data_IF_938994319749
#
_entry.id   IF_938994319749
#
_cell.length_a   1.000
_cell.length_b   1.000
_cell.length_c   1.000
_cell.angle_alpha   90.00
_cell.angle_beta   90.00
_cell.angle_gamma   90.00
#
_symmetry.space_group_name_H-M   'P 1'
#
loop_
_entity.id
_entity.type
_entity.pdbx_description
1 polymer ?
#
# COMPACT_ATOMS: atom_id res chain seq x y z
N UNK A 1 12.72 -8.64 -2.17
CA UNK A 1 11.61 -7.28 -2.01
C UNK A 1 12.17 -6.48 -1.31
N UNK A 2 12.25 -7.18 0.00
CA UNK A 2 12.54 -6.32 1.28
C UNK A 2 14.48 -5.70 0.96
N UNK A 3 15.21 -6.53 0.68
CA UNK A 3 16.58 -5.94 0.53
C UNK A 3 16.41 -4.87 -0.96
N UNK A 4 15.28 -4.76 -1.72
CA UNK A 4 15.41 -3.42 -2.71
C UNK A 4 15.70 -2.27 -2.09
N UNK A 5 16.35 -1.57 -2.79
CA UNK A 5 16.42 -0.20 -2.91
C UNK A 5 15.08 0.34 -2.23
N UNK A 6 15.23 1.22 -1.61
CA UNK A 6 13.93 2.53 -1.29
C UNK A 6 13.71 3.39 -2.42
N UNK A 7 12.78 3.90 -3.36
CA UNK A 7 12.31 4.66 -3.70
C UNK A 7 11.01 5.53 -3.23
N UNK A 8 11.60 6.93 -3.42
CA UNK A 8 10.46 7.81 -3.30
C UNK A 8 9.18 7.79 -4.34
N UNK A 9 7.50 8.07 -3.85
CA UNK A 9 6.99 7.13 -4.20
C UNK A 9 6.31 8.51 -5.60
N UNK A 10 6.18 9.49 -5.49
CA UNK A 10 6.11 10.67 -5.71
C UNK A 10 6.92 10.95 -7.45
N UNK A 11 7.76 10.22 -7.41
CA UNK A 11 9.32 10.80 -8.39
C UNK A 11 9.59 9.43 -9.34
N UNK A 12 8.96 8.27 -9.39
CA UNK A 12 8.65 7.12 -9.99
C UNK A 12 8.82 7.32 -11.12
N UNK A 13 10.42 6.63 -11.77
CA UNK A 13 10.44 6.68 -13.28
C UNK A 13 9.94 5.38 -13.78
N UNK A 14 9.11 5.54 -14.82
CA UNK A 14 8.83 4.41 -15.93
C UNK A 14 9.82 3.17 -15.67
N UNK A 15 9.24 1.99 -15.89
CA UNK A 15 9.66 0.84 -15.64
C UNK A 15 8.70 -0.14 -16.35
N UNK A 16 8.87 -1.24 -16.92
CA UNK A 16 8.38 -2.84 -17.52
C UNK A 16 8.38 -3.71 -16.28
N UNK A 17 7.42 -3.98 -16.25
CA UNK A 17 7.13 -5.38 -15.33
C UNK A 17 5.47 -5.27 -14.55
N UNK A 18 5.07 -6.76 -14.32
CA UNK A 18 4.46 -6.46 -13.09
C UNK A 18 5.02 -7.17 -12.13
N UNK A 19 4.48 -7.14 -10.66
CA UNK A 19 4.88 -7.68 -9.55
C UNK A 19 4.36 -7.24 -8.37
N UNK A 20 4.95 -7.73 -6.80
CA UNK A 20 4.63 -6.73 -5.96
C UNK A 20 5.40 -5.64 -4.96
N UNK A 21 4.53 -4.95 -4.40
CA UNK A 21 5.08 -3.40 -4.12
C UNK A 21 4.53 -3.55 -2.60
N UNK A 22 5.90 -2.80 -1.78
CA UNK A 22 5.02 -2.14 -0.37
C UNK A 22 5.48 -0.76 -0.59
N UNK A 23 4.44 0.00 0.14
CA UNK A 23 4.04 1.27 0.33
C UNK A 23 4.61 1.68 2.07
N UNK A 24 5.69 2.63 2.19
CA UNK A 24 5.83 3.19 3.52
C UNK A 24 5.80 4.84 4.02
N UNK A 25 5.19 4.89 5.28
CA UNK A 25 5.09 6.33 5.34
C UNK A 25 5.72 6.41 6.31
N UNK A 26 6.41 7.75 6.24
CA UNK A 26 7.26 8.73 7.16
C UNK A 26 7.17 10.00 7.78
N UNK A 27 5.92 10.25 7.20
CA UNK A 27 5.32 11.40 7.66
C UNK A 27 5.13 12.02 9.53
N UNK A 28 4.05 13.51 9.53
CA UNK A 28 3.91 13.44 10.63
C UNK A 28 2.19 13.28 11.17
N UNK A 29 1.07 12.64 10.14
CA UNK A 29 0.01 12.54 10.65
C UNK A 29 -0.68 11.79 11.82
N UNK A 30 -0.49 12.63 12.73
CA UNK A 30 -1.04 11.93 14.43
C UNK A 30 -0.91 10.13 14.41
N UNK A 31 -1.98 9.70 13.29
CA UNK A 31 -2.22 8.29 13.32
C UNK A 31 -1.54 7.11 13.03
N UNK A 32 -0.27 7.55 12.61
CA UNK A 32 0.80 7.08 11.35
C UNK A 32 2.23 7.12 12.25
N UNK A 33 2.11 7.97 13.22
CA UNK A 33 3.50 7.95 14.27
C UNK A 33 4.15 6.63 14.57
N UNK A 34 3.19 5.80 14.91
CA UNK A 34 4.19 4.49 15.27
C UNK A 34 5.00 3.71 14.14
N UNK A 35 4.26 4.41 12.99
CA UNK A 35 5.01 3.40 11.18
C UNK A 35 5.94 4.70 11.02
N UNK A 36 6.05 5.59 11.10
CA UNK A 36 7.22 7.19 11.13
C UNK A 36 8.24 6.61 12.19
N UNK A 37 7.92 6.62 12.89
CA UNK A 37 8.93 5.71 14.03
C UNK A 37 9.82 4.58 13.69
N UNK A 38 9.63 3.62 12.63
CA UNK A 38 9.80 2.46 12.42
C UNK A 38 10.99 3.05 11.28
N UNK A 39 10.17 3.91 10.34
CA UNK A 39 10.22 4.17 8.95
C UNK A 39 11.37 4.93 9.08
N UNK A 40 12.91 5.00 9.37
CA UNK A 40 13.16 6.03 9.46
C UNK A 40 14.66 6.07 8.44
N UNK A 41 15.31 7.12 7.65
CA UNK A 41 16.64 6.89 6.79
C UNK A 41 16.25 6.22 5.95
N UNK A 42 16.97 5.20 5.11
CA UNK A 42 17.13 3.71 4.39
C UNK A 42 16.34 2.44 5.44
N UNK A 43 15.93 2.82 6.35
CA UNK A 43 15.79 2.12 7.17
C UNK A 43 14.25 1.53 6.97
N UNK A 44 13.67 1.47 6.27
CA UNK A 44 12.00 1.13 6.13
C UNK A 44 11.52 -0.09 6.54
N UNK A 45 10.64 -0.44 7.57
CA UNK A 45 10.86 -1.75 8.02
C UNK A 45 9.06 -1.91 8.42
N UNK A 46 8.82 -1.08 8.28
CA UNK A 46 6.58 -1.04 8.59
C UNK A 46 6.04 -0.52 7.13
N UNK A 47 5.46 -1.53 6.62
CA UNK A 47 4.85 -1.22 5.27
C UNK A 47 3.48 -0.19 5.59
N UNK A 48 3.10 0.81 5.11
CA UNK A 48 1.49 0.92 5.33
C UNK A 48 0.33 0.14 4.49
N UNK A 49 0.50 -0.07 3.22
CA UNK A 49 0.13 -1.14 2.05
C UNK A 49 1.17 -1.45 1.76
N UNK A 50 0.26 -2.48 1.25
CA UNK A 50 1.29 -4.16 0.18
C UNK A 50 0.33 -4.34 -0.56
N UNK A 51 0.80 -4.90 -2.11
CA UNK A 51 -0.16 -4.89 -2.71
C UNK A 51 0.63 -4.87 -4.27
N UNK A 52 -0.12 -5.46 -5.26
CA UNK A 52 0.19 -6.43 -6.59
C UNK A 52 -0.07 -5.53 -7.84
N UNK A 53 0.34 -6.08 -8.90
CA UNK A 53 0.16 -5.32 -9.83
C UNK A 53 0.55 -6.51 -10.65
N UNK A 54 -0.97 -7.15 -11.74
CA UNK A 54 -0.58 -8.12 -12.78
C UNK A 54 -0.34 -7.48 -14.15
N UNK A 55 -0.16 -8.37 -14.72
CA UNK A 55 -0.25 -8.06 -16.55
C UNK A 55 -1.61 -7.92 -16.89
N UNK A 56 -2.31 -7.14 -17.89
CA UNK A 56 -3.39 -7.21 -18.37
C UNK A 56 -3.23 -8.61 -19.21
N UNK A 57 -4.83 -9.54 -19.58
CA UNK A 57 -4.63 -10.44 -19.71
C UNK A 57 -4.27 -11.86 -19.04
N UNK A 58 -3.58 -11.97 -17.80
CA UNK A 58 -3.07 -12.95 -17.02
C UNK A 58 -4.05 -14.03 -16.72
N UNK A 59 -5.40 -13.41 -16.43
CA UNK A 59 -6.57 -14.07 -16.17
C UNK A 59 -7.43 -14.80 -17.44
N UNK A 60 -6.69 -14.22 -18.43
CA UNK A 60 -7.56 -15.48 -20.03
C UNK A 60 -6.76 -16.44 -20.13
N UNK A 61 -5.59 -16.70 -19.66
CA UNK A 61 -4.95 -18.57 -19.63
C UNK A 61 -3.97 -17.87 -21.16
N UNK A 62 -3.71 -16.86 -21.53
CA UNK A 62 -2.73 -16.45 -22.72
C UNK A 62 -1.39 -17.28 -22.09
N UNK A 63 -0.46 -18.55 -22.73
CA UNK A 63 0.51 -18.22 -22.95
C UNK A 63 1.38 -16.85 -23.31
N UNK A 64 2.16 -16.72 -22.02
CA UNK A 64 3.25 -15.46 -22.42
C UNK A 64 3.94 -15.52 -23.22
N UNK A 65 3.79 -16.11 -24.02
CA UNK A 65 5.14 -16.20 -25.40
C UNK A 65 5.69 -15.19 -26.48
N UNK A 66 4.56 -13.94 -26.43
CA UNK A 66 4.35 -13.06 -27.03
C UNK A 66 3.83 -11.63 -26.87
N UNK A 67 4.12 -10.97 -25.49
CA UNK A 67 3.32 -10.15 -24.50
C UNK A 67 4.53 -9.08 -24.50
N UNK A 68 4.53 -7.59 -25.12
CA UNK A 68 5.19 -6.59 -24.93
C UNK A 68 4.96 -6.48 -23.31
N UNK A 69 6.58 -5.76 -22.95
CA UNK A 69 6.66 -5.03 -22.02
C UNK A 69 5.38 -4.44 -21.21
N UNK A 70 4.64 -5.12 -20.11
CA UNK A 70 3.73 -4.14 -19.51
C UNK A 70 4.12 -3.78 -18.18
N UNK A 71 3.59 -1.83 -18.33
CA UNK A 71 4.34 -1.04 -17.12
C UNK A 71 3.41 -1.28 -15.92
N UNK A 72 2.35 -2.47 -15.78
CA UNK A 72 1.67 -2.54 -15.23
C UNK A 72 2.18 -2.58 -13.32
N UNK A 73 2.88 -2.58 -12.87
CA UNK A 73 3.33 -2.43 -11.78
C UNK A 73 3.39 -0.80 -11.39
N UNK A 74 4.92 -0.45 -12.89
CA UNK A 74 4.71 0.98 -12.61
C UNK A 74 2.98 1.97 -12.79
N UNK A 75 2.42 1.58 -13.57
CA UNK A 75 1.23 2.35 -13.80
C UNK A 75 0.26 2.32 -12.13
N UNK A 76 0.33 1.22 -11.79
CA UNK A 76 0.01 1.19 -10.53
C UNK A 76 0.83 1.55 -8.71
N UNK A 77 1.81 1.88 -8.91
CA UNK A 77 2.22 2.74 -8.41
C UNK A 77 1.81 4.45 -8.35
N UNK A 78 1.98 4.77 -9.60
CA UNK A 78 1.31 5.76 -9.99
C UNK A 78 0.51 6.17 -9.63
N UNK A 79 -0.96 5.61 -9.98
CA UNK A 79 -2.57 5.51 -9.60
C UNK A 79 -2.78 5.74 -7.79
N UNK A 80 -1.62 5.00 -7.20
CA UNK A 80 -1.22 4.69 -5.72
C UNK A 80 -0.66 6.10 -5.15
N UNK A 81 0.59 7.05 -5.64
CA UNK A 81 0.77 8.09 -5.81
C UNK A 81 -0.20 9.57 -5.95
N UNK A 82 -0.80 9.71 -6.94
CA UNK A 82 -2.13 10.10 -7.57
C UNK A 82 -3.20 10.42 -6.18
N UNK A 83 -3.72 8.78 -5.96
CA UNK A 83 -4.42 9.21 -5.36
C UNK A 83 -4.26 10.21 -3.30
N UNK A 84 -2.94 9.24 -2.94
CA UNK A 84 -2.25 9.74 -1.99
C UNK A 84 -1.96 11.42 -2.15
N UNK A 85 -1.93 12.15 -3.36
CA UNK A 85 -1.36 13.24 -3.42
C UNK A 85 -3.23 14.58 -3.82
N UNK A 86 -4.05 13.75 -3.85
CA UNK A 86 -5.55 14.21 -3.93
C UNK A 86 -5.98 14.47 -1.98
N UNK A 87 -5.13 13.42 -1.13
CA UNK A 87 -5.62 13.62 0.20
C UNK A 87 -5.28 14.83 0.98
N UNK A 88 -6.03 15.22 1.27
CA UNK A 88 -5.89 16.90 1.68
C UNK A 88 -4.68 17.04 3.08
N UNK A 89 -4.37 15.77 3.57
CA UNK A 89 -3.63 15.83 4.88
C UNK A 89 -3.15 14.89 4.81
N UNK A 90 -2.16 14.34 3.76
CA UNK A 90 -0.97 14.01 3.38
C UNK A 90 -0.32 14.47 2.39
N UNK A 91 1.00 14.41 2.50
CA UNK A 91 2.04 14.66 1.50
C UNK A 91 2.39 13.64 1.11
N UNK A 92 3.10 13.40 -0.35
CA UNK A 92 2.81 12.50 -1.10
C UNK A 92 4.68 12.38 -0.90
N UNK A 93 5.51 13.36 -0.63
CA UNK A 93 6.88 13.51 -0.22
C UNK A 93 7.27 12.91 1.00
N UNK A 94 6.34 12.13 1.85
CA UNK A 94 6.61 11.27 3.18
C UNK A 94 6.51 9.90 2.89
N UNK A 95 5.90 9.36 1.77
CA UNK A 95 5.46 7.90 1.42
C UNK A 95 7.25 7.47 0.33
N UNK A 96 7.51 6.37 0.36
CA UNK A 96 8.02 5.90 0.11
C UNK A 96 7.81 4.18 -0.63
N UNK A 97 8.31 3.56 -1.22
CA UNK A 97 8.07 2.38 -1.77
C UNK A 97 9.13 1.27 -2.42
N UNK A 98 8.74 0.25 -2.04
CA UNK A 98 9.51 -1.06 -2.62
C UNK A 98 8.99 -1.59 -3.22
N UNK A 99 9.59 -2.32 -4.51
CA UNK A 99 9.29 -3.26 -5.33
C UNK A 99 9.70 -4.21 -5.92
N UNK A 100 8.95 -5.75 -6.53
CA UNK A 100 9.91 -6.17 -6.90
C UNK A 100 9.13 -6.77 -8.51
N UNK A 101 9.76 -6.50 -9.18
CA UNK A 101 9.23 -6.99 -10.84
C UNK A 101 9.59 -8.67 -10.87
N UNK A 102 8.48 -9.64 -11.39
CA UNK A 102 8.10 -11.16 -11.22
C UNK A 102 7.43 -11.90 -11.72
N UNK A 103 7.48 -12.86 -11.91
CA UNK A 103 6.85 -13.68 -13.01
C UNK A 103 5.41 -13.66 -12.32
N UNK A 104 4.24 -13.75 -12.88
CA UNK A 104 3.20 -13.75 -12.92
C UNK A 104 2.72 -14.68 -11.97
N UNK A 105 2.93 -15.67 -12.00
CA UNK A 105 2.77 -17.19 -11.10
C UNK A 105 3.29 -16.63 -9.29
N UNK A 106 3.74 -16.34 -9.25
CA UNK A 106 4.84 -15.56 -8.01
C UNK A 106 4.03 -14.45 -7.34
N UNK A 107 3.23 -13.64 -8.24
CA UNK A 107 2.59 -12.23 -7.71
C UNK A 107 1.61 -12.55 -6.49
N UNK A 108 0.50 -13.77 -6.76
CA UNK A 108 -0.35 -13.56 -5.70
C UNK A 108 0.05 -14.20 -4.11
N UNK A 109 1.31 -15.25 -4.76
CA UNK A 109 2.16 -15.73 -3.35
C UNK A 109 2.87 -14.43 -2.79
N UNK A 110 3.42 -13.83 -2.97
CA UNK A 110 4.47 -13.02 -2.90
C UNK A 110 3.48 -12.12 -1.97
N UNK A 111 2.36 -11.41 -2.63
CA UNK A 111 1.48 -10.49 -1.99
C UNK A 111 0.83 -11.14 -0.58
N UNK A 112 0.65 -12.14 -0.61
CA UNK A 112 -0.13 -12.95 0.69
C UNK A 112 0.84 -13.24 1.57
N UNK A 113 1.86 -13.54 1.62
CA UNK A 113 3.06 -14.06 2.47
C UNK A 113 3.81 -12.61 2.93
N UNK A 114 3.81 -11.28 2.60
CA UNK A 114 3.57 -10.24 2.56
C UNK A 114 2.90 -9.02 3.72
N UNK A 115 1.74 -9.42 3.46
CA UNK A 115 0.42 -9.11 3.88
C UNK A 115 0.82 -9.90 5.39
N UNK A 116 0.52 -11.11 4.97
CA UNK A 116 -0.11 -12.36 6.56
C UNK A 116 1.65 -11.86 7.58
N UNK A 117 2.42 -11.27 6.69
CA UNK A 117 3.79 -11.04 7.77
C UNK A 117 3.75 -9.93 8.50
N UNK A 118 3.26 -8.91 7.91
CA UNK A 118 3.49 -7.27 8.11
C UNK A 118 2.10 -6.34 8.51
N UNK A 119 0.96 -7.31 8.50
CA UNK A 119 -0.26 -6.95 8.50
C UNK A 119 -0.34 -5.09 8.52
N UNK A 120 -0.56 -5.01 7.38
CA UNK A 120 0.03 -3.19 7.03
C UNK A 120 -1.56 -2.86 7.45
N UNK A 121 -1.84 -1.42 7.95
CA UNK A 121 -3.01 -1.31 8.39
C UNK A 121 -3.99 -0.35 6.95
N UNK A 122 -3.27 -0.27 6.05
CA UNK A 122 -4.33 0.12 4.82
C UNK A 122 -4.76 -1.39 4.44
N UNK A 123 -4.18 -2.61 4.51
CA UNK A 123 -4.73 -4.07 4.26
C UNK A 123 -5.42 -4.24 5.22
N UNK A 124 -5.66 -4.33 6.22
CA UNK A 124 -5.89 -4.87 7.57
C UNK A 124 -7.38 -4.07 7.97
N UNK A 125 -6.90 -2.61 8.42
CA UNK A 125 -8.10 -2.21 9.06
C UNK A 125 -8.64 -0.91 8.46
N UNK A 126 -7.61 -0.12 7.62
CA UNK A 126 -8.29 1.04 6.92
C UNK A 126 -8.25 0.42 5.26
N UNK A 127 -10.13 0.05 5.33
CA UNK A 127 -10.15 -0.41 3.51
C UNK A 127 -10.39 0.51 2.82
N UNK A 128 -9.79 0.60 1.55
CA UNK A 128 -10.09 1.37 0.26
C UNK A 128 -9.13 1.68 -0.18
N UNK A 129 -7.98 2.03 0.53
CA UNK A 129 -7.09 2.56 -0.41
C UNK A 129 -6.47 2.14 -1.45
N UNK A 130 -6.47 1.12 -2.29
CA UNK A 130 -6.42 0.61 -3.56
C UNK A 130 -7.99 0.48 -4.47
N UNK A 131 -8.77 0.97 -4.08
CA UNK A 131 -10.23 1.26 -4.92
C UNK A 131 -9.74 2.04 -6.39
N UNK A 132 -10.80 1.72 -7.04
CA UNK A 132 -11.28 2.99 -8.26
C UNK A 132 -12.23 3.68 -8.03
N UNK A 133 -12.41 4.20 -8.66
CA UNK A 133 -13.99 5.02 -9.16
C UNK A 133 -14.90 3.86 -9.08
N UNK A 134 -15.83 3.48 -8.22
CA UNK A 134 -16.93 2.33 -8.74
C UNK A 134 -17.61 2.58 -10.02
N UNK A 135 -17.74 4.07 -10.39
CA UNK A 135 -18.69 4.41 -11.59
C UNK A 135 -20.18 4.35 -11.40
N UNK A 136 -20.80 4.58 -12.35
CA UNK A 136 -22.55 5.07 -12.20
C UNK A 136 -23.22 3.56 -12.20
N UNK A 137 -24.14 3.53 -10.81
CA UNK A 137 -24.74 2.80 -9.88
C UNK A 137 -24.19 2.03 -8.95
N UNK A 138 -22.65 2.02 -8.91
CA UNK A 138 -22.28 1.54 -7.90
C UNK A 138 -21.45 2.77 -6.33
N UNK A 139 -22.11 3.84 -6.44
CA UNK A 139 -22.06 4.69 -5.38
C UNK A 139 -23.05 4.75 -4.13
N UNK A 140 -23.93 3.34 -4.09
CA UNK A 140 -24.69 3.03 -3.23
C UNK A 140 -23.70 2.74 -2.15
N UNK A 141 -22.63 1.68 -2.92
CA UNK A 141 -21.78 1.44 -1.36
C UNK A 141 -21.60 2.49 -0.06
N UNK A 142 -20.77 2.58 1.01
CA UNK A 142 -20.21 3.07 1.85
C UNK A 142 -18.92 3.87 1.22
N UNK A 143 -18.71 4.76 1.53
CA UNK A 143 -17.71 5.60 1.49
C UNK A 143 -16.67 4.88 2.47
N UNK A 144 -15.32 4.55 1.60
CA UNK A 144 -14.39 3.57 2.09
C UNK A 144 -13.69 3.84 3.80
N UNK A 145 -12.91 3.63 4.39
CA UNK A 145 -12.77 4.20 5.67
C UNK A 145 -11.25 4.79 5.42
N UNK A 146 -10.64 4.75 4.30
CA UNK A 146 -9.60 5.21 3.50
C UNK A 146 -10.13 6.55 3.52
N UNK A 147 -11.24 7.00 2.40
CA UNK A 147 -11.79 7.97 1.79
C UNK A 147 -12.22 9.11 3.18
N UNK A 148 -12.94 8.51 4.52
CA UNK A 148 -12.75 9.22 5.36
C UNK A 148 -12.44 9.34 5.79
N UNK A 149 -10.88 9.25 6.16
CA UNK A 149 -10.08 9.50 7.03
C UNK A 149 -9.09 10.16 6.21
N UNK A 150 -8.88 10.43 5.16
CA UNK A 150 -7.66 11.33 4.14
C UNK A 150 -9.04 12.03 2.82
N UNK A 151 -9.64 12.45 2.94
CA UNK A 151 -10.56 13.32 2.08
C UNK A 151 -9.74 13.92 0.63
N UNK A 152 -10.39 13.68 -0.20
CA UNK A 152 -9.37 14.20 -2.00
C UNK A 152 -10.04 13.89 -2.96
N UNK A 153 -10.05 12.40 -2.94
CA UNK A 153 -10.99 11.63 -3.77
C UNK A 153 -12.39 11.61 -4.59
N UNK A 154 -12.78 12.54 -5.41
CA UNK A 154 -13.97 13.08 -5.51
C UNK A 154 -15.24 12.09 -6.38
N UNK A 155 -14.99 10.90 -6.20
CA UNK A 155 -15.50 9.93 -6.50
C UNK A 155 -16.06 9.46 -4.99
N UNK A 156 -15.39 9.41 -3.78
CA UNK A 156 -15.93 9.05 -2.51
C UNK A 156 -16.73 9.59 -1.81
N UNK A 157 -17.11 11.27 -2.28
CA UNK A 157 -18.14 12.33 -2.03
C UNK A 157 -19.56 12.03 -2.55
N UNK A 158 -19.28 10.83 -2.96
CA UNK A 158 -20.43 10.39 -4.34
C UNK A 158 -20.88 9.23 -3.58
N UNK A 159 -20.14 8.49 -2.36
CA UNK A 159 -20.71 7.16 -1.84
C UNK A 159 -21.18 7.72 -0.95
N UNK A 160 -22.24 6.71 -0.54
CA UNK A 160 -22.90 7.06 0.81
C UNK A 160 -22.22 7.19 2.04
N UNK A 161 -22.30 8.02 3.08
CA UNK A 161 -21.57 8.33 4.24
C UNK A 161 -21.86 7.60 5.04
N UNK A 162 -20.63 7.03 6.11
CA UNK A 162 -20.38 6.11 6.73
C UNK A 162 -20.52 6.14 7.95
N UNK A 163 -21.01 5.97 8.92
CA UNK A 163 -21.41 6.24 10.68
C UNK A 163 -20.11 6.16 11.36
N UNK A 164 -19.18 5.73 10.90
CA UNK A 164 -17.52 6.07 12.09
C UNK A 164 -17.09 7.54 11.07
N UNK A 165 -17.30 8.76 12.32
CA UNK A 165 -15.84 9.53 11.80
C UNK A 165 -14.52 9.48 11.84
N UNK A 166 -13.96 10.06 11.13
CA UNK A 166 -12.58 10.43 11.25
C UNK A 166 -11.66 9.89 12.73
N UNK A 167 -12.49 10.98 12.98
CA UNK A 167 -11.74 10.42 14.86
C UNK A 167 -12.24 9.66 15.42
N UNK A 168 -13.12 8.18 14.92
CA UNK A 168 -12.92 7.23 16.05
C UNK A 168 -12.29 5.93 14.67
N UNK A 169 -12.09 6.95 13.62
CA UNK A 169 -11.36 5.67 12.97
C UNK A 169 -9.61 5.48 13.41
N UNK A 170 -9.10 6.92 13.88
CA UNK A 170 -8.04 7.17 14.49
C UNK A 170 -7.96 6.46 15.70
N UNK A 171 -9.18 6.44 16.39
CA UNK A 171 -8.90 5.63 17.75
C UNK A 171 -9.24 4.01 17.60
N UNK A 172 -9.51 3.81 16.40
CA UNK A 172 -9.23 2.33 15.76
C UNK A 172 -7.98 1.51 15.39
N UNK A 173 -7.29 2.90 14.93
CA UNK A 173 -5.73 2.60 14.31
C UNK A 173 -4.83 2.80 15.56
N UNK A 174 -5.40 3.58 16.44
CA UNK A 174 -4.13 3.66 18.23
C UNK A 174 -4.45 2.49 18.58
N UNK A 175 -5.67 1.70 18.54
CA UNK A 175 -5.77 0.38 19.30
C UNK A 175 -5.58 -0.59 18.61
N UNK A 176 -5.35 -0.80 17.14
CA UNK A 176 -4.54 -1.54 16.30
C UNK A 176 -3.28 -1.64 16.61
N UNK A 177 -2.37 -0.78 16.76
CA UNK A 177 -1.52 -0.35 16.98
C UNK A 177 -0.22 -0.90 18.36
N UNK A 178 -1.74 -0.90 19.44
CA UNK A 178 -1.76 -1.12 20.71
C UNK A 178 -1.67 -3.04 20.81
N UNK A 179 -2.86 -3.74 20.01
CA UNK A 179 -3.08 -4.73 20.20
C UNK A 179 -2.14 -5.11 19.17
N UNK A 180 -1.22 -5.09 18.16
CA UNK A 180 -0.71 -5.81 17.54
C UNK A 180 0.93 -5.21 17.74
N UNK A 181 1.54 -5.50 18.79
CA UNK A 181 2.85 -4.88 18.78
C UNK A 181 3.96 -5.62 17.97
N UNK A 182 3.53 -6.85 17.31
CA UNK A 182 4.25 -6.93 15.88
C UNK A 182 4.53 -5.98 15.11
N UNK A 183 3.36 -5.38 14.34
CA UNK A 183 3.55 -4.73 13.47
C UNK A 183 3.86 -3.53 13.28
N UNK A 184 4.32 -2.85 15.00
CA UNK A 184 5.27 -1.79 15.37
C UNK A 184 6.63 -2.18 16.14
N UNK A 185 6.81 -3.12 16.08
CA UNK A 185 8.31 -3.85 16.43
C UNK A 185 9.16 -4.71 15.98
N UNK A 186 9.29 -4.61 14.43
CA UNK A 186 9.47 -5.77 13.13
C UNK A 186 10.66 -4.92 12.97
N UNK A 187 11.70 -5.41 13.91
CA UNK A 187 13.39 -5.20 13.52
C UNK A 187 13.35 -5.84 12.01
N UNK A 188 13.20 -5.90 11.44
CA UNK A 188 13.91 -7.00 10.19
C UNK A 188 15.58 -6.95 10.85
N UNK A 189 15.90 -8.13 11.35
CA UNK A 189 17.47 -8.68 11.50
C UNK A 189 17.97 -9.56 9.99
N UNK A 190 18.65 -9.15 9.01
CA UNK A 190 18.86 -10.00 8.18
C UNK A 190 20.51 -10.75 8.97
N UNK A 191 19.73 -12.08 9.17
CA UNK A 191 21.44 -12.76 9.92
C UNK A 191 21.48 -12.23 11.28
N UNK A 192 21.07 -13.73 11.78
CA UNK A 192 22.39 -14.37 12.37
C UNK A 192 23.27 -14.95 11.61
N UNK A 193 24.37 -14.40 11.31
CA UNK A 193 25.10 -15.55 11.01
C UNK A 193 25.38 -16.44 12.15
N UNK A 194 25.42 -17.53 11.75
CA UNK A 194 25.35 -18.79 13.38
C UNK A 194 26.82 -18.57 12.64
N UNK A 195 27.50 -18.39 13.95
CA UNK A 195 29.37 -18.39 14.07
C UNK A 195 28.97 -20.05 14.41
N UNK A 196 30.26 -20.48 13.18
CA UNK A 196 30.82 -22.26 13.41
C UNK A 196 31.93 -21.98 12.48
#
# INVERSE_FOLDING_TARGET
MLSQDVVSLGILTRFDGAGVYAIYYTGQFNAYRPLARLNKGKKLQAPIYIGKAVPPGARKGGLGLDETPSQALYSRLAEHAESIGLATNLDIKDFHCRYLVVDDIWIPLGESLLIAKFAPVWNTLIDGFGNHDPGKGRYNGLCPRWDVLHPGRAWAAKCKSRPETASQIKNDIAEYFRSHPAVTSQAFHPGREDEN
#
